data_IF_109180585493
#
_entry.id   IF_109180585493
#
_cell.length_a   1.000
_cell.length_b   1.000
_cell.length_c   1.000
_cell.angle_alpha   90.00
_cell.angle_beta   90.00
_cell.angle_gamma   90.00
#
_symmetry.space_group_name_H-M   'P 1'
#
loop_
_entity.id
_entity.type
_entity.pdbx_description
1 polymer ?
#
# COMPACT_ATOMS: atom_id res chain seq x y z
N UNK A 1 -51.97 1.10 16.13
CA UNK A 1 -49.98 0.64 16.88
C UNK A 1 -49.34 -0.16 15.85
N UNK A 2 -48.09 0.48 15.18
CA UNK A 2 -47.10 0.04 14.55
C UNK A 2 -46.20 0.80 14.89
N UNK A 3 -45.03 0.01 15.66
CA UNK A 3 -43.79 0.95 16.11
C UNK A 3 -42.91 -0.04 15.65
N UNK A 4 -42.50 0.74 14.07
CA UNK A 4 -41.18 0.78 13.48
C UNK A 4 -39.92 1.18 14.32
N UNK A 5 -39.09 0.03 15.14
CA UNK A 5 -38.14 0.19 15.74
C UNK A 5 -37.05 0.42 14.50
N UNK A 6 -36.68 1.80 14.35
CA UNK A 6 -35.47 2.02 13.94
C UNK A 6 -34.06 1.07 14.32
N UNK A 7 -33.95 0.48 14.13
CA UNK A 7 -32.80 -0.43 13.89
C UNK A 7 -31.46 0.51 13.86
N UNK A 8 -30.76 1.27 14.91
CA UNK A 8 -30.20 1.88 14.67
C UNK A 8 -28.79 1.16 14.60
N UNK A 9 -28.02 1.05 13.44
CA UNK A 9 -26.40 0.56 13.36
C UNK A 9 -25.44 1.02 14.28
N UNK A 10 -25.84 1.39 15.75
CA UNK A 10 -24.65 1.53 16.97
C UNK A 10 -23.98 0.15 17.02
N UNK A 11 -23.14 -0.43 15.90
CA UNK A 11 -22.01 -1.08 16.05
C UNK A 11 -20.93 -0.93 16.58
N UNK A 12 -20.41 -0.29 17.50
CA UNK A 12 -18.96 -0.29 18.20
C UNK A 12 -18.68 -1.48 18.28
N UNK A 13 -17.71 -1.41 17.32
CA UNK A 13 -16.92 -2.24 17.09
C UNK A 13 -16.53 -3.46 18.00
N UNK A 14 -17.66 -4.27 18.82
CA UNK A 14 -17.00 -5.03 20.06
C UNK A 14 -15.34 -5.67 19.32
N UNK A 15 -13.99 -5.29 20.73
CA UNK A 15 -13.06 -6.42 20.50
C UNK A 15 -13.48 -7.72 20.69
N UNK A 16 -13.14 -8.02 19.17
CA UNK A 16 -13.49 -9.60 19.55
C UNK A 16 -11.78 -10.27 19.51
N UNK A 17 -12.36 -11.23 20.66
CA UNK A 17 -10.42 -12.21 20.87
C UNK A 17 -10.19 -13.16 19.48
N UNK A 18 -9.12 -12.31 19.14
CA UNK A 18 -8.76 -13.11 18.39
C UNK A 18 -7.44 -14.28 18.68
N UNK A 19 -7.70 -15.28 18.57
CA UNK A 19 -6.47 -16.34 19.20
C UNK A 19 -6.11 -17.24 18.04
N UNK A 20 -4.94 -16.27 16.97
CA UNK A 20 -4.48 -16.85 15.94
C UNK A 20 -2.96 -17.28 15.99
N UNK A 21 -2.68 -17.62 17.38
CA UNK A 21 -1.32 -18.46 17.83
C UNK A 21 -0.46 -16.68 18.31
N UNK A 22 -1.08 -15.54 17.46
CA UNK A 22 0.37 -14.50 17.27
C UNK A 22 -0.54 -13.49 18.90
N UNK A 23 0.03 -12.95 19.85
CA UNK A 23 -0.10 -12.27 20.82
C UNK A 23 -0.72 -11.12 20.24
N UNK A 24 -1.69 -10.38 21.16
CA UNK A 24 -1.77 -8.76 20.61
C UNK A 24 -1.13 -7.77 20.56
N UNK A 25 -0.01 -8.16 21.23
CA UNK A 25 0.89 -6.49 21.64
C UNK A 25 1.62 -7.10 20.37
N UNK A 26 2.34 -8.25 19.79
CA UNK A 26 2.66 -8.69 18.72
C UNK A 26 1.93 -8.26 17.33
N UNK A 27 0.85 -8.74 17.24
CA UNK A 27 -0.27 -8.37 16.00
C UNK A 27 0.00 -6.46 16.05
N UNK A 28 -0.49 -5.82 17.23
CA UNK A 28 -0.37 -4.36 17.60
C UNK A 28 0.85 -3.56 16.76
N UNK A 29 1.71 -4.00 16.92
CA UNK A 29 3.40 -3.56 16.52
C UNK A 29 3.25 -3.92 14.65
N UNK A 30 2.66 -5.23 14.22
CA UNK A 30 2.93 -5.74 13.03
C UNK A 30 1.41 -4.68 12.21
N UNK A 31 0.34 -4.36 13.02
CA UNK A 31 -0.68 -3.31 12.32
C UNK A 31 0.15 -1.85 11.80
N UNK A 32 0.91 -1.36 12.90
CA UNK A 32 1.65 -0.23 12.59
C UNK A 32 2.71 -0.48 11.26
N UNK A 33 3.37 -1.12 11.01
CA UNK A 33 3.87 -1.51 9.98
C UNK A 33 3.21 -1.93 8.85
N UNK A 34 1.82 -2.46 8.74
CA UNK A 34 1.62 -2.94 7.74
C UNK A 34 0.04 -1.25 7.57
N UNK A 35 0.11 -0.43 8.35
CA UNK A 35 -0.39 0.92 8.43
C UNK A 35 0.74 1.81 7.52
N UNK A 36 2.22 1.23 7.79
CA UNK A 36 3.24 2.68 6.54
C UNK A 36 3.18 2.02 5.73
N UNK A 37 2.86 0.29 5.79
CA UNK A 37 3.23 0.38 3.88
C UNK A 37 1.95 0.23 3.20
N UNK A 38 0.74 0.35 3.63
CA UNK A 38 -0.53 0.75 3.27
C UNK A 38 -0.42 2.40 2.75
N UNK A 39 0.06 3.43 3.31
CA UNK A 39 0.14 4.54 3.15
C UNK A 39 1.35 4.91 1.96
N UNK A 40 2.14 3.89 1.96
CA UNK A 40 3.57 4.39 0.96
C UNK A 40 2.79 3.71 -0.44
N UNK A 41 2.15 2.71 0.05
CA UNK A 41 1.45 1.99 -1.59
C UNK A 41 0.57 2.75 -1.81
N UNK A 42 -0.54 3.46 -0.80
CA UNK A 42 -1.68 4.44 -2.30
C UNK A 42 -0.85 5.64 -2.08
N UNK A 43 0.33 5.99 -1.59
CA UNK A 43 0.92 7.39 -2.58
C UNK A 43 1.73 7.18 -3.86
N UNK A 44 1.73 5.52 -3.91
CA UNK A 44 2.93 5.69 -4.91
C UNK A 44 1.31 4.96 -6.16
N UNK A 45 0.36 4.55 -5.62
CA UNK A 45 -0.69 4.23 -6.41
C UNK A 45 -1.11 6.05 -7.15
N UNK A 46 -1.35 6.67 -6.12
CA UNK A 46 -1.72 7.88 -6.56
C UNK A 46 -0.25 8.47 -7.84
N UNK A 47 0.55 8.45 -6.88
CA UNK A 47 1.84 8.91 -8.21
C UNK A 47 1.98 7.98 -9.68
N UNK A 48 1.58 6.89 -9.23
CA UNK A 48 1.67 6.31 -10.74
C UNK A 48 0.22 6.43 -11.24
N UNK A 49 -0.78 7.00 -11.23
CA UNK A 49 -1.86 7.50 -11.89
C UNK A 49 -1.81 9.02 -12.79
N UNK A 50 -0.75 9.60 -11.29
CA UNK A 50 -0.51 11.11 -12.05
C UNK A 50 0.48 10.99 -13.29
N UNK A 51 1.60 10.10 -13.19
CA UNK A 51 2.10 9.36 -14.47
C UNK A 51 1.39 9.28 -15.64
N UNK A 52 0.43 8.28 -15.21
CA UNK A 52 -0.44 7.44 -16.02
C UNK A 52 -1.00 8.91 -17.18
N UNK A 53 -1.74 9.86 -16.39
CA UNK A 53 -2.26 10.86 -16.91
C UNK A 53 -1.76 11.76 -17.51
N UNK A 54 -0.48 12.59 -17.04
CA UNK A 54 -0.08 13.75 -17.66
C UNK A 54 1.50 13.13 -18.39
N UNK A 55 2.22 12.24 -18.66
CA UNK A 55 3.00 11.59 -19.67
C UNK A 55 2.89 12.03 -21.13
N UNK A 56 3.53 12.87 -21.33
CA UNK A 56 3.69 13.19 -23.21
C UNK A 56 5.10 12.73 -23.44
N UNK A 57 5.12 12.31 -24.83
CA UNK A 57 6.26 12.94 -25.51
C UNK A 57 6.54 11.22 -26.24
N UNK A 58 7.45 10.86 -27.24
CA UNK A 58 7.40 9.52 -27.79
C UNK A 58 7.14 8.53 -27.37
N UNK A 59 7.55 8.24 -26.13
CA UNK A 59 6.83 6.84 -25.59
C UNK A 59 6.03 7.30 -24.79
N UNK A 60 4.90 8.01 -25.22
CA UNK A 60 3.32 7.92 -24.27
C UNK A 60 3.00 6.89 -24.21
N UNK A 61 2.58 6.06 -25.45
CA UNK A 61 1.38 4.81 -24.98
C UNK A 61 1.84 3.42 -24.74
N UNK A 62 3.60 3.61 -24.59
CA UNK A 62 4.19 2.46 -23.83
C UNK A 62 3.97 2.55 -21.81
N UNK A 63 4.01 4.10 -21.70
CA UNK A 63 4.71 4.70 -20.63
C UNK A 63 3.01 4.35 -19.63
N UNK A 64 1.93 5.03 -20.79
CA UNK A 64 0.38 5.09 -20.07
C UNK A 64 -0.01 3.68 -19.43
N UNK A 65 0.28 2.78 -20.49
CA UNK A 65 -0.34 1.32 -20.69
C UNK A 65 0.58 0.71 -19.93
N UNK A 66 1.85 1.32 -19.37
CA UNK A 66 2.94 0.21 -18.12
C UNK A 66 2.26 0.61 -16.87
N UNK A 67 1.98 2.02 -16.58
CA UNK A 67 1.75 2.42 -15.56
C UNK A 67 -0.04 2.42 -15.58
N UNK A 68 -1.13 2.31 -16.18
CA UNK A 68 -2.17 1.48 -15.52
C UNK A 68 -2.11 0.11 -15.42
N UNK A 69 -1.52 -0.70 -15.43
CA UNK A 69 -0.78 -2.23 -14.98
C UNK A 69 -0.38 -2.08 -13.93
N UNK A 70 0.45 -1.37 -13.71
CA UNK A 70 1.11 -0.92 -12.10
C UNK A 70 -0.15 -0.43 -11.22
N UNK A 71 -0.65 0.37 -11.35
CA UNK A 71 -1.77 0.77 -10.42
C UNK A 71 -2.91 0.22 -10.09
N UNK A 72 -3.54 -0.76 -11.49
CA UNK A 72 -4.15 -1.71 -10.97
C UNK A 72 -3.77 -2.55 -10.01
N UNK A 73 -2.71 -3.35 -9.99
CA UNK A 73 -2.66 -3.72 -9.29
C UNK A 73 -2.04 -3.51 -8.19
N UNK A 74 -1.63 -2.34 -8.11
CA UNK A 74 -1.76 -1.78 -6.38
C UNK A 74 -2.88 -0.89 -5.90
N UNK A 75 -3.84 -1.05 -6.62
CA UNK A 75 -5.48 -1.03 -6.11
C UNK A 75 -5.64 -2.47 -4.98
N UNK A 76 -5.48 -3.66 -5.87
CA UNK A 76 -5.49 -4.82 -5.31
C UNK A 76 -4.94 -5.13 -3.97
N UNK A 77 -3.32 -4.42 -4.14
CA UNK A 77 -2.81 -4.54 -2.75
C UNK A 77 -2.88 -3.81 -1.40
N UNK A 78 -3.49 -2.90 -2.27
CA UNK A 78 -4.00 -1.64 -1.15
C UNK A 78 -4.98 -1.97 -0.10
N UNK A 79 -5.63 -2.72 -0.46
CA UNK A 79 -7.04 -3.54 -0.25
C UNK A 79 -6.81 -4.75 0.83
N UNK A 80 -5.92 -5.76 0.00
CA UNK A 80 -5.18 -7.01 0.34
C UNK A 80 -4.74 -6.50 2.10
N UNK A 81 -3.62 -5.52 1.74
CA UNK A 81 -2.73 -4.55 3.33
C UNK A 81 -4.16 -3.99 4.44
N UNK A 82 -5.04 -3.35 4.08
CA UNK A 82 -5.96 -3.17 4.75
C UNK A 82 -6.69 -4.37 5.28
N UNK A 83 -7.00 -5.40 4.37
CA UNK A 83 -8.06 -5.97 5.34
C UNK A 83 -6.76 -6.87 5.92
N UNK A 84 -6.16 -7.14 5.50
CA UNK A 84 -5.15 -8.02 6.80
C UNK A 84 -4.94 -7.21 7.99
N UNK A 85 -4.87 -5.44 8.25
CA UNK A 85 -4.60 -4.99 9.15
C UNK A 85 -6.19 -5.35 9.76
N UNK A 86 -7.28 -5.31 9.15
CA UNK A 86 -8.40 -5.63 9.90
C UNK A 86 -8.37 -7.23 10.24
N UNK A 87 -7.86 -7.98 9.37
CA UNK A 87 -7.92 -9.55 10.25
C UNK A 87 -6.90 -9.48 11.29
N UNK A 88 -6.11 -8.84 11.29
CA UNK A 88 -5.44 -9.00 13.10
C UNK A 88 -6.08 -8.09 14.32
N UNK A 89 -6.73 -7.77 13.77
CA UNK A 89 -7.92 -7.06 14.90
C UNK A 89 -7.51 -5.52 15.28
N UNK A 90 -7.03 -4.88 14.05
CA UNK A 90 -6.98 -3.07 14.47
C UNK A 90 -7.42 -2.47 13.11
N UNK A 91 -7.58 -1.35 13.55
CA UNK A 91 -8.30 -0.27 12.27
C UNK A 91 -7.07 0.05 11.32
N UNK A 92 -7.20 -0.07 10.30
CA UNK A 92 -6.74 0.09 9.04
C UNK A 92 -6.81 2.10 8.83
N UNK A 93 -5.95 2.39 8.72
CA UNK A 93 -6.14 4.28 8.32
C UNK A 93 -6.43 3.99 6.85
N UNK A 94 -7.34 5.33 6.31
CA UNK A 94 -8.35 5.41 5.57
C UNK A 94 -8.50 6.83 5.15
N UNK A 95 -7.29 7.77 5.39
CA UNK A 95 -7.65 9.18 5.27
C UNK A 95 -6.40 9.29 4.58
N UNK A 96 -6.01 10.21 3.60
CA UNK A 96 -4.66 11.20 3.37
C UNK A 96 -4.68 11.93 4.27
N UNK A 97 -5.13 12.35 5.30
CA UNK A 97 -4.05 13.20 6.29
C UNK A 97 -3.58 11.91 7.44
N UNK A 98 -4.04 10.52 7.83
CA UNK A 98 -3.59 9.12 8.15
C UNK A 98 -2.16 8.93 7.07
N UNK A 99 -2.38 8.59 5.80
CA UNK A 99 -1.48 8.26 5.07
C UNK A 99 -0.29 9.35 5.17
N UNK A 100 -0.45 10.31 4.81
CA UNK A 100 0.82 11.36 4.89
C UNK A 100 1.34 11.65 6.54
N UNK A 101 0.96 10.79 7.53
CA UNK A 101 1.66 11.00 8.38
C UNK A 101 2.51 9.71 8.94
N UNK A 102 2.51 8.49 7.64
CA UNK A 102 2.81 7.47 7.47
C UNK A 102 3.73 7.11 6.93
N UNK A 103 3.64 7.52 6.04
CA UNK A 103 4.22 7.50 5.04
C UNK A 103 5.66 8.18 4.79
N UNK A 104 7.08 7.49 4.02
CA UNK A 104 8.30 8.10 3.71
C UNK A 104 8.38 8.72 2.34
N UNK A 105 7.15 8.60 1.78
CA UNK A 105 6.98 9.19 0.38
C UNK A 105 7.23 10.86 0.54
N UNK A 106 7.67 11.41 -0.57
CA UNK A 106 7.39 13.20 -1.07
C UNK A 106 6.53 13.01 -2.13
N UNK A 107 5.64 13.64 -2.69
CA UNK A 107 5.43 13.96 -3.07
C UNK A 107 5.86 15.31 -3.81
N UNK A 108 6.12 15.62 -5.22
CA UNK A 108 6.20 16.34 -5.88
C UNK A 108 5.21 16.69 -6.97
N UNK A 109 4.78 17.70 -6.79
CA UNK A 109 3.64 17.80 -7.97
C UNK A 109 4.24 19.08 -8.59
N UNK A 110 5.22 19.27 -9.37
CA UNK A 110 6.08 20.34 -9.94
C UNK A 110 6.87 19.30 -11.46
N UNK A 111 6.92 18.03 -11.34
CA UNK A 111 7.73 17.50 -12.09
C UNK A 111 6.85 17.58 -13.22
N UNK A 112 7.28 17.90 -14.69
CA UNK A 112 6.44 17.61 -15.42
C UNK A 112 7.08 16.82 -17.21
N UNK A 113 8.89 16.61 -16.34
CA UNK A 113 9.43 15.85 -17.67
C UNK A 113 9.25 13.87 -17.41
N UNK A 114 9.29 13.88 -18.47
CA UNK A 114 8.84 11.63 -18.49
C UNK A 114 9.91 11.56 -17.82
N UNK A 115 11.13 11.42 -17.94
CA UNK A 115 12.23 11.31 -17.61
C UNK A 115 12.24 11.20 -15.80
N UNK A 116 11.94 12.10 -15.26
CA UNK A 116 12.32 12.31 -13.63
C UNK A 116 10.63 11.97 -13.44
N UNK A 117 9.36 12.15 -14.22
CA UNK A 117 8.28 11.71 -13.49
C UNK A 117 8.74 9.75 -13.46
N UNK A 118 9.38 8.90 -14.23
CA UNK A 118 9.94 7.49 -14.19
C UNK A 118 10.91 7.20 -13.14
N UNK A 119 11.88 8.52 -13.15
CA UNK A 119 12.77 8.25 -11.62
C UNK A 119 11.95 8.25 -10.33
N UNK A 120 11.00 8.85 -10.10
CA UNK A 120 10.08 9.20 -9.22
C UNK A 120 9.50 7.95 -8.81
N UNK A 121 8.82 7.19 -9.96
CA UNK A 121 7.96 5.54 -9.64
C UNK A 121 9.44 4.91 -9.44
N UNK A 122 10.46 4.67 -9.86
CA UNK A 122 11.73 4.21 -9.30
C UNK A 122 12.00 4.32 -8.17
N UNK A 123 11.86 5.70 -7.50
CA UNK A 123 12.56 5.56 -5.91
C UNK A 123 11.35 5.03 -5.16
N UNK A 124 9.88 5.16 -5.88
CA UNK A 124 8.97 5.04 -4.88
C UNK A 124 8.22 3.10 -4.75
N UNK A 125 8.91 2.97 -5.61
CA UNK A 125 8.78 1.25 -5.85
C UNK A 125 9.79 0.65 -4.94
N UNK A 126 11.52 1.30 -5.41
CA UNK A 126 12.28 0.76 -4.35
C UNK A 126 12.01 1.28 -2.91
N UNK A 127 11.43 2.37 -2.38
CA UNK A 127 11.17 2.52 -1.16
C UNK A 127 10.56 1.65 -0.26
N UNK A 128 8.81 1.09 -1.19
CA UNK A 128 7.76 0.63 -0.87
C UNK A 128 9.02 -1.00 -1.08
N UNK A 129 9.67 -1.40 -1.36
CA UNK A 129 10.10 -2.53 -1.38
C UNK A 129 11.13 -2.82 0.28
N UNK A 130 11.58 -1.65 -0.01
CA UNK A 130 12.78 -1.46 1.42
C UNK A 130 11.54 -1.39 2.79
N UNK A 131 10.40 -0.68 3.09
CA UNK A 131 9.57 -0.56 3.72
C UNK A 131 8.87 -1.92 4.32
N UNK A 132 8.42 -2.66 3.29
CA UNK A 132 8.21 -3.77 3.11
C UNK A 132 8.71 -5.03 3.81
N UNK A 133 10.42 -5.23 3.63
CA UNK A 133 11.08 -5.82 3.80
C UNK A 133 11.27 -5.48 5.39
N UNK A 134 11.27 -4.49 5.98
CA UNK A 134 11.17 -4.33 7.54
C UNK A 134 9.94 -5.22 8.13
N UNK A 135 8.88 -4.73 7.85
CA UNK A 135 7.66 -5.66 7.86
C UNK A 135 7.23 -7.22 7.96
N UNK A 136 8.27 -7.38 6.82
CA UNK A 136 8.61 -9.32 6.80
C UNK A 136 9.73 -9.57 7.67
N UNK A 137 9.99 -8.95 8.49
CA UNK A 137 11.04 -9.44 9.59
C UNK A 137 10.31 -9.14 10.64
N UNK A 138 9.74 -8.28 10.91
CA UNK A 138 8.54 -8.64 11.74
C UNK A 138 6.88 -9.36 11.97
N UNK A 139 6.86 -9.29 10.55
CA UNK A 139 6.23 -10.74 10.85
C UNK A 139 6.81 -12.37 11.61
N UNK A 140 7.76 -12.23 10.20
CA UNK A 140 7.96 -13.91 10.71
C UNK A 140 8.97 -13.75 12.48
N UNK A 141 9.05 -12.89 12.90
CA UNK A 141 9.71 -13.11 14.14
C UNK A 141 8.11 -13.33 15.35
N UNK A 142 7.07 -13.18 14.77
CA UNK A 142 6.42 -13.35 15.49
C UNK A 142 4.95 -14.85 15.31
N UNK A 143 5.97 -15.18 13.85
CA UNK A 143 5.19 -16.24 13.40
C UNK A 143 3.72 -16.28 12.90
N UNK A 144 4.00 -15.08 12.36
CA UNK A 144 2.72 -14.47 11.25
C UNK A 144 2.89 -15.05 9.92
N UNK A 145 2.77 -15.69 9.36
CA UNK A 145 3.58 -16.57 7.98
C UNK A 145 2.33 -16.10 7.12
N UNK A 146 1.21 -15.91 7.37
CA UNK A 146 0.51 -14.80 6.23
C UNK A 146 0.55 -13.86 5.90
N UNK A 147 1.22 -12.92 6.99
CA UNK A 147 1.53 -11.71 6.31
C UNK A 147 2.77 -11.27 6.15
N UNK A 148 3.88 -12.35 6.32
CA UNK A 148 5.18 -12.22 6.06
C UNK A 148 5.00 -12.79 4.18
N UNK A 149 4.05 -13.78 4.11
CA UNK A 149 3.91 -14.21 2.51
C UNK A 149 3.11 -12.89 1.47
N UNK A 150 2.33 -12.20 1.94
CA UNK A 150 1.14 -11.46 1.59
C UNK A 150 2.96 -10.19 1.21
N UNK A 151 3.69 -9.66 2.22
CA UNK A 151 4.74 -8.61 1.95
C UNK A 151 5.52 -9.03 1.09
N UNK A 152 5.76 -10.20 1.01
CA UNK A 152 6.80 -10.85 0.12
C UNK A 152 6.68 -10.76 -1.23
N UNK A 153 5.54 -11.22 -1.26
CA UNK A 153 5.11 -11.39 -2.59
C UNK A 153 4.96 -9.22 -3.07
N UNK A 154 4.62 -8.64 -2.58
CA UNK A 154 4.45 -7.39 -2.63
C UNK A 154 6.06 -7.28 -2.88
N UNK A 155 6.88 -7.56 -2.32
CA UNK A 155 8.11 -7.13 -2.13
C UNK A 155 9.11 -6.88 -3.56
N UNK A 156 8.50 -8.73 -3.99
CA UNK A 156 8.47 -9.17 -5.84
C UNK A 156 8.63 -7.92 -6.53
N UNK A 157 7.20 -7.89 -6.54
CA UNK A 157 6.12 -7.18 -7.67
C UNK A 157 6.80 -5.69 -7.43
N UNK A 158 6.93 -4.83 -6.76
CA UNK A 158 7.67 -3.72 -6.55
C UNK A 158 9.06 -3.71 -7.26
N UNK A 159 10.05 -4.36 -6.86
CA UNK A 159 11.23 -4.42 -7.87
C UNK A 159 11.34 -5.08 -8.64
N UNK A 160 10.18 -5.74 -9.52
CA UNK A 160 9.51 -6.28 -10.82
C UNK A 160 9.66 -4.19 -11.53
N UNK A 161 8.57 -4.09 -11.04
CA UNK A 161 8.19 -2.32 -11.46
C UNK A 161 9.13 -1.74 -11.68
N UNK A 162 10.11 -1.46 -10.52
CA UNK A 162 11.47 -0.78 -10.39
C UNK A 162 12.19 -1.05 -11.68
N UNK A 163 12.72 -1.95 -11.67
CA UNK A 163 13.30 -2.95 -13.02
C UNK A 163 12.93 -2.22 -14.36
N UNK A 164 11.57 -2.44 -14.80
CA UNK A 164 10.60 -2.02 -16.03
C UNK A 164 10.93 -0.61 -16.65
N UNK A 165 10.78 0.57 -15.12
CA UNK A 165 10.78 1.53 -15.04
C UNK A 165 12.39 1.79 -15.11
N UNK A 166 13.10 1.68 -14.94
CA UNK A 166 15.06 1.80 -14.66
C UNK A 166 14.76 1.60 -16.21
N UNK A 167 14.94 -0.10 -17.33
CA UNK A 167 14.92 -0.01 -18.36
C UNK A 167 14.38 0.87 -19.45
N UNK A 168 13.56 2.37 -18.89
CA UNK A 168 13.51 3.23 -19.70
C UNK A 168 14.48 4.08 -19.89
N UNK A 169 15.16 4.79 -18.85
CA UNK A 169 16.47 5.28 -18.40
C UNK A 169 17.28 5.07 -18.77
N UNK A 170 17.89 3.76 -19.16
CA UNK A 170 19.02 2.84 -19.62
C UNK A 170 19.94 2.99 -20.47
#
# INVERSE_FOLDING_TARGET
MSNAATATLKSIATDHHIDTGVKQRDRKALANKLAEALSDSYLLYLQTQNVHWNVVGPLFYSIHEMTEKQYLDMAEAIDDIAERIRAIGFRAPGTVSEFLKLTEMTEDATTTEANQMIEMLVRGNELCAKRLRKAVIEAERVDDVKTADLLTERIGQHEENAWMLRSLNA
#
